data_IF_880308037133
#
_entry.id   IF_880308037133
#
_cell.length_a   1.000
_cell.length_b   1.000
_cell.length_c   1.000
_cell.angle_alpha   90.00
_cell.angle_beta   90.00
_cell.angle_gamma   90.00
#
_symmetry.space_group_name_H-M   'P 1'
#
loop_
_entity.id
_entity.type
_entity.pdbx_description
1 polymer ?
#
# COMPACT_ATOMS: atom_id res chain seq x y z
N UNK A 1 -34.55 -8.99 -32.83
CA UNK A 1 -33.38 -8.71 -33.12
C UNK A 1 -32.79 -7.85 -31.44
N UNK A 2 -32.24 -9.22 -30.65
CA UNK A 2 -32.33 -8.53 -28.94
C UNK A 2 -30.99 -8.72 -28.46
N UNK A 3 -29.73 -8.77 -29.76
CA UNK A 3 -28.34 -9.47 -29.16
C UNK A 3 -27.09 -7.79 -29.16
N UNK A 4 -27.47 -7.09 -30.24
CA UNK A 4 -26.58 -5.84 -30.16
C UNK A 4 -26.00 -5.45 -29.09
N UNK A 5 -27.48 -5.24 -28.25
CA UNK A 5 -27.37 -4.11 -26.96
C UNK A 5 -26.63 -4.11 -26.21
N UNK A 6 -26.03 -5.58 -25.68
CA UNK A 6 -25.03 -6.07 -24.87
C UNK A 6 -23.54 -6.16 -25.31
N UNK A 7 -23.09 -5.65 -26.64
CA UNK A 7 -21.64 -5.94 -26.73
C UNK A 7 -21.26 -5.37 -26.42
N UNK A 8 -20.19 -5.11 -25.35
CA UNK A 8 -18.70 -4.45 -24.98
C UNK A 8 -17.70 -4.43 -26.20
N UNK A 9 -17.35 -3.47 -26.89
CA UNK A 9 -16.55 -3.59 -27.34
C UNK A 9 -14.77 -3.76 -26.53
N UNK A 10 -13.54 -4.51 -27.47
CA UNK A 10 -12.42 -4.30 -26.26
C UNK A 10 -12.11 -3.34 -26.16
N UNK A 11 -11.76 -2.32 -26.47
CA UNK A 11 -11.51 -1.01 -26.12
C UNK A 11 -11.87 -0.73 -24.83
N UNK A 12 -12.77 -1.39 -24.24
CA UNK A 12 -13.93 -0.89 -23.45
C UNK A 12 -13.75 -1.81 -22.01
N UNK A 13 -12.34 -2.75 -22.45
CA UNK A 13 -12.41 -3.82 -21.36
C UNK A 13 -10.64 -4.41 -21.96
N UNK A 14 -9.37 -3.59 -22.10
CA UNK A 14 -8.97 -3.15 -22.27
C UNK A 14 -8.10 -2.67 -21.04
N UNK A 15 -7.66 -3.77 -20.68
CA UNK A 15 -6.26 -2.50 -19.00
C UNK A 15 -5.47 -2.91 -19.52
N UNK A 16 -4.68 -3.19 -20.48
CA UNK A 16 -3.45 -3.77 -20.72
C UNK A 16 -2.59 -2.16 -20.40
N UNK A 17 -1.16 -2.49 -20.43
CA UNK A 17 -0.60 -1.12 -19.88
C UNK A 17 0.79 -1.39 -20.55
N UNK A 18 0.78 -0.39 -21.45
CA UNK A 18 1.46 -0.21 -22.89
C UNK A 18 2.73 -0.15 -22.48
N UNK A 19 4.06 -0.85 -23.20
CA UNK A 19 4.80 -1.00 -22.65
C UNK A 19 6.13 0.32 -23.03
N UNK A 20 5.58 1.31 -23.42
CA UNK A 20 6.00 2.77 -23.48
C UNK A 20 5.98 3.17 -22.33
N UNK A 21 4.80 3.07 -21.90
CA UNK A 21 4.44 3.93 -20.45
C UNK A 21 5.39 2.74 -19.41
N UNK A 22 5.89 1.41 -19.14
CA UNK A 22 6.53 1.10 -18.28
C UNK A 22 7.71 1.40 -18.33
N UNK A 23 8.31 1.57 -19.78
CA UNK A 23 9.77 1.84 -20.09
C UNK A 23 10.11 3.43 -19.59
N UNK A 24 8.91 4.29 -19.22
CA UNK A 24 9.15 5.59 -19.33
C UNK A 24 8.96 5.80 -17.45
N UNK A 25 8.28 4.96 -16.90
CA UNK A 25 8.47 4.76 -15.53
C UNK A 25 9.39 3.74 -14.45
N UNK A 26 10.25 3.39 -15.13
CA UNK A 26 11.40 2.25 -14.85
C UNK A 26 12.26 3.31 -14.42
N UNK A 27 12.93 2.78 -12.99
CA UNK A 27 14.17 2.97 -13.10
C UNK A 27 13.43 4.33 -11.52
N UNK A 28 12.39 4.92 -11.40
CA UNK A 28 12.36 6.06 -10.62
C UNK A 28 11.97 5.25 -9.25
N UNK A 29 12.09 5.66 -7.89
CA UNK A 29 12.28 5.54 -6.75
C UNK A 29 11.51 4.83 -5.81
N UNK A 30 10.90 3.55 -6.76
CA UNK A 30 9.88 3.06 -6.18
C UNK A 30 9.90 2.12 -4.73
N UNK A 31 9.46 2.06 -3.65
CA UNK A 31 9.52 0.94 -3.24
C UNK A 31 10.23 1.60 -1.60
N UNK A 32 10.77 2.80 -1.79
CA UNK A 32 11.05 3.70 -0.71
C UNK A 32 9.83 3.92 0.54
N UNK A 33 8.57 3.94 0.23
CA UNK A 33 7.49 4.04 0.87
C UNK A 33 6.39 3.31 0.73
N UNK A 34 5.51 2.98 1.78
CA UNK A 34 4.78 1.56 1.78
C UNK A 34 3.59 1.92 0.64
N UNK A 35 3.27 1.75 -0.39
CA UNK A 35 1.84 1.82 -1.14
C UNK A 35 1.15 0.73 -0.87
N UNK A 36 -0.28 1.91 -0.75
CA UNK A 36 -1.82 0.93 -0.61
C UNK A 36 -2.34 1.19 0.98
N UNK A 37 -1.44 1.36 2.01
CA UNK A 37 -2.02 1.01 3.28
C UNK A 37 -1.98 2.35 4.11
N UNK A 38 -2.28 3.38 3.62
CA UNK A 38 -3.11 4.52 4.38
C UNK A 38 -3.16 4.19 5.92
N UNK A 39 -4.76 3.47 6.11
CA UNK A 39 -5.22 3.35 7.64
C UNK A 39 -4.41 2.66 8.47
N UNK A 40 -3.60 1.55 8.00
CA UNK A 40 -2.73 1.08 8.58
C UNK A 40 -1.45 1.63 9.29
N UNK A 41 -0.89 2.22 7.96
CA UNK A 41 0.27 3.33 8.61
C UNK A 41 -0.02 4.44 9.63
N UNK A 42 -1.58 4.88 9.66
CA UNK A 42 -2.01 5.93 10.81
C UNK A 42 -2.47 5.35 12.01
N UNK A 43 -2.81 3.88 11.68
CA UNK A 43 -3.12 3.12 13.22
C UNK A 43 -1.75 2.72 13.97
N UNK A 44 -1.05 2.53 13.37
CA UNK A 44 0.34 2.34 13.79
C UNK A 44 1.19 3.66 14.63
N UNK A 45 1.11 4.81 13.35
CA UNK A 45 1.68 5.95 13.76
C UNK A 45 1.13 6.27 15.45
N UNK A 46 -0.67 6.12 15.53
CA UNK A 46 -1.24 6.27 16.74
C UNK A 46 -0.38 5.27 17.56
N UNK A 47 -0.54 3.98 17.03
CA UNK A 47 0.01 2.97 18.07
C UNK A 47 1.47 3.15 19.09
N UNK A 48 2.12 3.61 17.84
CA UNK A 48 4.05 3.72 19.12
C UNK A 48 3.92 4.98 19.35
N UNK A 49 2.93 6.05 19.45
CA UNK A 49 2.99 7.31 20.32
C UNK A 49 2.44 6.99 21.26
N UNK A 50 1.71 5.60 21.84
CA UNK A 50 0.84 5.71 23.09
C UNK A 50 1.60 5.15 24.13
N UNK A 51 2.24 5.92 25.35
CA UNK A 51 3.70 6.01 26.29
C UNK A 51 2.61 5.06 27.41
N UNK A 52 2.18 3.74 27.57
CA UNK A 52 1.33 3.34 28.69
C UNK A 52 2.23 1.77 29.18
N UNK A 53 2.10 1.46 30.20
CA UNK A 53 3.00 0.30 30.84
C UNK A 53 1.53 -0.73 30.87
N UNK A 54 2.68 -1.68 29.81
CA UNK A 54 1.86 -3.07 29.42
C UNK A 54 1.15 -2.71 28.03
N UNK A 55 0.87 -2.07 27.40
CA UNK A 55 0.61 -1.39 25.97
C UNK A 55 1.02 -2.17 24.88
N UNK A 56 0.59 -2.49 23.68
CA UNK A 56 1.14 -3.61 23.43
C UNK A 56 0.38 -3.67 21.50
N UNK A 57 1.39 -3.45 20.71
CA UNK A 57 0.51 -3.46 19.20
C UNK A 57 0.72 -4.36 18.21
N UNK A 58 -0.44 -5.17 18.21
CA UNK A 58 -0.62 -6.10 17.38
C UNK A 58 -0.90 -6.13 15.53
N UNK A 59 0.13 -6.69 14.86
CA UNK A 59 -0.61 -6.32 13.13
C UNK A 59 -0.61 -7.58 13.02
N UNK A 60 -1.67 -7.72 12.06
CA UNK A 60 -2.45 -8.60 11.40
C UNK A 60 -2.38 -8.17 9.84
N UNK A 61 -2.75 -9.33 9.02
CA UNK A 61 -2.26 -8.95 7.35
C UNK A 61 -2.61 -10.13 6.81
N UNK A 62 -2.57 -10.45 5.14
CA UNK A 62 -2.61 -11.40 4.23
C UNK A 62 -1.03 -11.33 4.31
N UNK A 63 -0.45 -12.68 3.98
CA UNK A 63 0.98 -12.52 4.16
C UNK A 63 1.40 -12.12 2.47
N UNK A 64 3.10 -11.48 3.17
CA UNK A 64 3.51 -10.76 1.65
C UNK A 64 2.65 -9.43 1.30
N UNK A 65 1.95 -8.57 2.14
CA UNK A 65 1.63 -7.58 2.75
C UNK A 65 2.93 -6.72 3.24
N UNK A 66 3.66 -6.91 3.25
CA UNK A 66 4.63 -5.77 4.21
C UNK A 66 5.46 -5.43 5.27
N UNK A 67 3.82 -6.35 6.39
CA UNK A 67 3.69 -5.39 7.67
C UNK A 67 4.90 -5.52 7.96
N UNK A 68 6.07 -6.52 8.51
CA UNK A 68 7.43 -6.51 9.11
C UNK A 68 8.11 -4.89 8.16
N UNK A 69 8.09 -4.95 7.21
CA UNK A 69 8.74 -3.66 6.58
C UNK A 69 8.26 -2.56 7.29
N UNK A 70 6.87 -2.34 7.29
CA UNK A 70 5.76 -0.87 7.41
C UNK A 70 6.32 -0.67 9.20
N UNK A 71 6.43 -2.19 9.81
CA UNK A 71 6.71 -2.06 11.39
C UNK A 71 8.38 -1.24 11.58
N UNK A 72 9.20 -1.62 11.06
CA UNK A 72 10.85 -1.24 11.07
C UNK A 72 10.88 0.43 10.82
N UNK A 73 9.79 0.33 9.22
CA UNK A 73 10.18 2.02 8.78
C UNK A 73 9.64 2.91 9.70
N UNK A 74 8.39 2.70 10.22
CA UNK A 74 7.48 3.24 11.44
C UNK A 74 8.52 3.58 12.44
N UNK A 75 9.55 2.00 13.44
CA UNK A 75 10.44 2.74 14.41
C UNK A 75 11.36 3.38 14.03
N UNK A 76 11.67 3.21 13.03
CA UNK A 76 13.02 3.61 12.12
C UNK A 76 12.85 5.40 12.53
N UNK A 77 12.25 5.90 11.71
CA UNK A 77 11.57 7.38 11.85
C UNK A 77 10.91 7.52 12.97
N UNK A 78 10.65 6.48 14.06
CA UNK A 78 10.20 7.27 15.43
C UNK A 78 11.20 7.95 15.86
N UNK A 79 10.84 9.09 17.07
CA UNK A 79 11.81 10.16 18.04
C UNK A 79 11.14 9.60 19.40
N UNK A 80 11.13 8.86 20.50
CA UNK A 80 10.34 9.10 21.34
C UNK A 80 10.55 10.67 21.98
N UNK A 81 9.48 11.53 22.33
CA UNK A 81 9.85 12.50 23.28
C UNK A 81 10.28 12.18 24.51
N UNK A 82 11.05 13.25 25.15
CA UNK A 82 11.69 13.09 26.50
C UNK A 82 10.66 12.88 27.66
#
# INVERSE_FOLDING_TARGET
MYQAQFRIPFEQIDYSVSTELIQRLDGEDWGKTIIGQPRALEALDMGIHIKAKGYNVFCSGVPGTGRKTAILQALANYKPED
#
